data_IF_746930724563
#
_entry.id   IF_746930724563
#
_cell.length_a   1.000
_cell.length_b   1.000
_cell.length_c   1.000
_cell.angle_alpha   90.00
_cell.angle_beta   90.00
_cell.angle_gamma   90.00
#
_symmetry.space_group_name_H-M   'P 1'
#
loop_
_entity.id
_entity.type
_entity.pdbx_description
1 polymer ?
#
# COMPACT_ATOMS: atom_id res chain seq x y z
N UNK A 1 -50.44 32.70 28.49
CA UNK A 1 -49.21 33.96 27.52
C UNK A 1 -48.17 33.31 27.50
N UNK A 2 -48.52 32.94 26.11
CA UNK A 2 -47.40 33.40 24.90
C UNK A 2 -46.09 32.94 24.98
N UNK A 3 -45.26 32.36 23.80
CA UNK A 3 -45.38 31.84 22.74
C UNK A 3 -44.55 31.08 22.27
N UNK A 4 -44.59 29.76 21.67
CA UNK A 4 -43.90 29.13 20.73
C UNK A 4 -44.49 29.79 19.09
N UNK A 5 -43.72 29.84 17.95
CA UNK A 5 -42.83 28.83 17.68
C UNK A 5 -41.78 29.02 16.45
N UNK A 6 -41.04 28.32 15.95
CA UNK A 6 -40.49 27.86 14.41
C UNK A 6 -39.16 27.80 14.83
N UNK A 7 -38.45 26.39 14.39
CA UNK A 7 -38.37 25.65 12.86
C UNK A 7 -37.08 26.97 12.49
N UNK A 8 -36.22 26.30 12.20
CA UNK A 8 -35.20 26.41 10.78
C UNK A 8 -34.35 25.16 10.85
N UNK A 9 -34.62 24.38 9.66
CA UNK A 9 -33.81 23.03 9.43
C UNK A 9 -32.89 23.96 8.48
N UNK A 10 -31.30 23.86 8.20
CA UNK A 10 -30.34 23.42 7.53
C UNK A 10 -29.24 23.16 7.99
N UNK A 11 -28.81 21.87 7.19
CA UNK A 11 -27.36 21.79 6.39
C UNK A 11 -27.45 21.90 4.95
N UNK A 12 -26.90 22.30 4.53
CA UNK A 12 -25.12 21.99 3.90
C UNK A 12 -23.90 22.59 4.11
N UNK A 13 -22.95 21.57 3.88
CA UNK A 13 -21.71 22.08 3.27
C UNK A 13 -20.62 21.35 3.71
N UNK A 14 -19.58 20.53 2.89
CA UNK A 14 -19.73 21.04 1.57
C UNK A 14 -17.67 21.75 1.52
N UNK A 15 -17.14 20.85 1.52
CA UNK A 15 -15.45 21.03 0.97
C UNK A 15 -14.70 21.57 2.13
N UNK A 16 -13.82 20.36 2.57
CA UNK A 16 -12.86 20.62 2.03
C UNK A 16 -11.50 19.65 2.39
N UNK A 17 -11.31 19.15 1.28
CA UNK A 17 -10.23 17.71 0.72
C UNK A 17 -8.98 18.42 1.44
N UNK A 18 -8.41 18.05 2.59
CA UNK A 18 -7.48 18.56 2.96
C UNK A 18 -6.20 17.69 1.80
N UNK A 19 -5.77 18.25 0.37
CA UNK A 19 -4.41 17.51 0.75
C UNK A 19 -3.53 17.22 1.57
N UNK A 20 -3.56 15.90 1.05
CA UNK A 20 -2.06 15.54 1.90
C UNK A 20 -0.73 16.40 2.16
N UNK A 21 0.01 16.34 3.05
CA UNK A 21 1.19 17.24 3.17
C UNK A 21 2.25 16.59 2.87
N UNK A 22 3.33 16.96 1.60
CA UNK A 22 4.22 16.98 0.73
C UNK A 22 5.33 16.89 1.47
N UNK A 23 5.63 15.28 1.79
CA UNK A 23 7.19 15.24 2.46
C UNK A 23 8.27 15.35 1.73
N UNK A 24 8.57 16.75 1.67
CA UNK A 24 9.80 17.33 0.74
C UNK A 24 11.05 17.02 1.77
N UNK A 25 11.52 15.84 1.80
CA UNK A 25 12.92 15.54 2.61
C UNK A 25 13.45 14.13 1.81
N UNK A 26 14.82 14.49 0.84
CA UNK A 26 15.80 13.29 0.81
C UNK A 26 15.29 12.55 -0.45
N UNK A 27 15.76 13.42 -1.50
CA UNK A 27 15.49 12.61 -2.97
C UNK A 27 16.70 11.91 -3.72
N UNK A 28 17.37 11.57 -2.00
CA UNK A 28 18.93 11.18 -2.72
C UNK A 28 18.58 9.96 -3.19
N UNK A 29 18.15 8.51 -2.57
CA UNK A 29 18.29 7.15 -2.93
C UNK A 29 16.94 7.30 -3.59
N UNK A 30 15.71 7.77 -3.69
CA UNK A 30 14.47 7.36 -4.04
C UNK A 30 14.05 7.00 -5.24
N UNK A 31 15.20 6.88 -6.14
CA UNK A 31 14.35 7.27 -7.83
C UNK A 31 13.67 5.41 -8.58
N UNK A 32 14.06 4.56 -7.41
CA UNK A 32 12.95 3.18 -7.92
C UNK A 32 12.16 2.58 -6.77
N UNK A 33 11.82 3.49 -5.40
CA UNK A 33 10.63 2.81 -4.79
C UNK A 33 9.85 4.30 -4.27
N UNK A 34 10.11 5.24 -4.64
CA UNK A 34 9.19 6.64 -3.85
C UNK A 34 8.24 5.92 -4.84
N UNK A 35 7.61 5.43 -6.09
CA UNK A 35 6.35 5.63 -6.71
C UNK A 35 5.66 4.37 -5.38
N UNK A 36 6.18 3.26 -5.74
CA UNK A 36 5.54 2.05 -4.42
C UNK A 36 5.36 2.29 -2.95
N UNK A 37 6.16 3.32 -2.55
CA UNK A 37 5.61 3.83 -1.41
C UNK A 37 4.80 4.64 -1.46
N UNK A 38 4.87 5.51 -2.32
CA UNK A 38 3.98 6.62 -2.15
C UNK A 38 2.24 6.08 -2.62
N UNK A 39 2.44 5.15 -3.51
CA UNK A 39 1.40 4.82 -3.98
C UNK A 39 0.46 3.58 -2.25
N UNK A 40 1.47 2.51 -1.85
CA UNK A 40 0.97 2.43 -0.64
C UNK A 40 0.66 3.15 0.66
N UNK A 41 1.54 4.96 1.03
CA UNK A 41 0.56 5.16 1.35
C UNK A 41 -0.69 6.08 1.29
N UNK A 42 -1.00 6.02 0.22
CA UNK A 42 -2.61 6.55 -0.35
C UNK A 42 -3.21 5.03 -0.09
N UNK A 43 -2.90 4.12 -0.66
CA UNK A 43 -3.98 3.11 -0.22
C UNK A 43 -4.09 2.90 1.04
N UNK A 44 -3.51 3.37 2.11
CA UNK A 44 -3.64 2.87 3.67
C UNK A 44 -4.09 4.78 4.03
N UNK A 45 -4.04 5.99 3.39
CA UNK A 45 -4.51 6.38 3.95
C UNK A 45 -6.17 6.73 3.52
N UNK A 46 -7.02 5.97 2.52
CA UNK A 46 -7.76 5.55 2.39
C UNK A 46 -8.43 4.13 2.79
N UNK A 47 -7.76 2.99 3.13
CA UNK A 47 -7.83 2.13 3.68
C UNK A 47 -8.45 2.26 5.46
N UNK A 48 -7.71 3.04 6.03
CA UNK A 48 -7.70 3.30 7.67
C UNK A 48 -9.01 3.57 7.90
N UNK A 49 -9.88 5.21 7.34
CA UNK A 49 -11.14 5.64 7.72
C UNK A 49 -12.14 4.70 6.75
N UNK A 50 -12.11 3.25 5.95
CA UNK A 50 -12.81 2.37 5.44
C UNK A 50 -13.04 1.31 6.49
N UNK A 51 -12.03 1.09 7.24
CA UNK A 51 -11.93 -0.03 8.61
C UNK A 51 -12.56 0.34 9.63
N UNK A 52 -12.47 1.51 9.81
CA UNK A 52 -13.34 2.43 10.62
C UNK A 52 -14.41 2.24 10.56
N UNK A 53 -15.45 1.82 9.61
CA UNK A 53 -16.54 2.14 9.42
C UNK A 53 -17.32 0.61 9.29
N UNK A 54 -16.49 -0.82 9.91
CA UNK A 54 -16.90 -2.19 9.80
C UNK A 54 -17.55 -1.91 11.15
N UNK A 55 -18.70 -2.83 11.09
CA UNK A 55 -19.33 -3.35 12.21
C UNK A 55 -18.58 -3.46 13.65
N UNK A 56 -18.75 -3.24 14.92
CA UNK A 56 -17.87 -3.57 15.97
C UNK A 56 -17.21 -4.91 16.23
N UNK A 57 -17.63 -6.08 15.78
CA UNK A 57 -17.98 -7.21 15.88
C UNK A 57 -16.61 -7.75 15.15
N UNK A 58 -16.42 -7.07 13.68
CA UNK A 58 -15.85 -7.52 12.72
C UNK A 58 -14.38 -6.19 12.58
N UNK A 59 -13.99 -4.96 13.51
CA UNK A 59 -13.26 -4.69 13.23
C UNK A 59 -12.11 -5.07 13.91
N UNK A 60 -12.27 -5.86 15.09
CA UNK A 60 -11.30 -6.20 15.57
C UNK A 60 -10.77 -7.33 15.12
N UNK A 61 -11.13 -8.12 14.26
CA UNK A 61 -11.12 -9.47 13.76
C UNK A 61 -10.43 -9.28 12.31
N UNK A 62 -11.17 -8.50 11.27
CA UNK A 62 -10.59 -8.40 10.36
C UNK A 62 -9.80 -6.84 9.56
N UNK A 63 -10.62 -6.01 10.83
CA UNK A 63 -10.12 -4.79 10.45
C UNK A 63 -8.43 -4.74 10.51
N UNK A 64 -8.17 -4.71 11.82
CA UNK A 64 -7.34 -5.54 12.88
C UNK A 64 -6.25 -5.82 11.91
N UNK A 65 -6.04 -6.89 11.69
CA UNK A 65 -5.44 -7.82 11.20
C UNK A 65 -4.67 -7.23 9.41
N UNK A 66 -6.15 -6.43 8.85
CA UNK A 66 -6.28 -5.86 7.02
C UNK A 66 -4.43 -5.01 7.55
N UNK A 67 -5.19 -4.14 8.62
CA UNK A 67 -4.27 -2.84 8.92
C UNK A 67 -2.95 -3.00 9.56
N UNK A 68 -2.51 -4.25 10.20
CA UNK A 68 -1.48 -4.80 9.98
C UNK A 68 -0.43 -5.24 9.17
N UNK A 69 -1.58 -5.89 8.54
CA UNK A 69 -0.82 -6.80 7.26
C UNK A 69 -0.52 -5.02 5.98
N UNK A 70 -1.06 -4.07 6.22
CA UNK A 70 -0.83 -2.96 4.90
C UNK A 70 0.22 -2.24 5.70
N UNK A 71 -0.03 -1.91 7.30
CA UNK A 71 1.91 -1.64 7.87
C UNK A 71 2.84 -2.69 7.53
N UNK A 72 2.92 -3.79 7.51
CA UNK A 72 3.71 -4.99 7.59
C UNK A 72 4.52 -4.76 5.73
N UNK A 73 3.75 -4.00 4.80
CA UNK A 73 3.70 -3.97 3.61
C UNK A 73 4.62 -2.94 3.66
N UNK A 74 4.24 -1.81 3.88
CA UNK A 74 4.72 -0.05 3.70
C UNK A 74 6.20 -0.47 4.56
N UNK A 75 6.34 -1.02 5.53
CA UNK A 75 7.38 -1.20 6.38
C UNK A 75 8.72 -1.63 5.61
N UNK A 76 7.92 -2.72 4.70
CA UNK A 76 8.48 -3.78 4.01
C UNK A 76 9.09 -3.41 2.71
N UNK A 77 8.26 -2.12 2.21
CA UNK A 77 8.73 -1.42 1.09
C UNK A 77 9.78 0.06 1.50
N UNK A 78 9.86 0.03 2.66
CA UNK A 78 10.83 1.35 3.30
C UNK A 78 12.72 0.55 3.56
N UNK A 79 11.76 -0.62 4.10
CA UNK A 79 12.99 -1.35 4.40
C UNK A 79 14.09 -2.09 3.05
N UNK A 80 13.18 -1.82 1.49
CA UNK A 80 13.83 -2.32 0.36
C UNK A 80 14.18 -0.85 -0.07
N UNK A 81 13.99 0.01 0.26
CA UNK A 81 14.28 1.50 -0.29
C UNK A 81 15.68 1.28 0.22
N UNK A 82 15.91 1.25 1.53
CA UNK A 82 17.21 1.62 2.56
C UNK A 82 18.37 0.43 2.50
N UNK A 83 17.73 -0.66 1.80
CA UNK A 83 19.15 -2.25 1.67
C UNK A 83 19.10 -2.28 1.12
N UNK A 84 20.62 -3.11 0.75
CA UNK A 84 21.09 -3.40 -0.44
C UNK A 84 20.77 -4.75 -0.53
N UNK A 85 19.83 -5.43 -0.01
CA UNK A 85 19.11 -7.12 -0.15
C UNK A 85 17.48 -6.95 -0.14
N UNK A 86 17.04 -5.84 -1.24
CA UNK A 86 15.67 -5.26 -1.29
C UNK A 86 14.99 -6.65 -1.72
N UNK A 87 15.73 -7.92 -2.79
CA UNK A 87 14.70 -8.61 -3.14
C UNK A 87 13.47 -9.54 -2.17
N UNK A 88 14.35 -9.80 -0.76
CA UNK A 88 13.48 -10.38 0.32
C UNK A 88 12.60 -9.70 0.77
N UNK A 89 13.19 -8.18 1.10
CA UNK A 89 11.82 -7.57 1.47
C UNK A 89 10.66 -6.81 0.13
N UNK A 90 10.76 -7.15 -0.77
CA UNK A 90 10.23 -7.14 -2.20
C UNK A 90 9.24 -8.16 -2.10
N UNK A 91 9.57 -9.56 -1.94
CA UNK A 91 9.17 -10.75 -2.15
C UNK A 91 8.23 -10.77 -0.57
N UNK A 92 8.77 -10.26 0.58
CA UNK A 92 7.76 -10.19 1.94
C UNK A 92 6.35 -8.70 1.37
N UNK A 93 6.86 -7.60 0.70
CA UNK A 93 5.76 -6.59 0.57
C UNK A 93 4.63 -7.40 0.00
N UNK A 94 4.97 -8.39 -1.85
CA UNK A 94 4.15 -9.06 -2.08
C UNK A 94 3.21 -10.24 -2.07
N UNK A 95 4.00 -10.77 -0.70
CA UNK A 95 3.50 -11.70 0.05
C UNK A 95 1.85 -11.19 0.93
N UNK A 96 2.50 -10.01 1.56
CA UNK A 96 1.57 -8.69 2.26
C UNK A 96 0.46 -8.56 1.41
N UNK A 97 0.68 -7.95 -0.13
CA UNK A 97 -0.61 -7.68 -0.47
C UNK A 97 -1.54 -8.50 -1.14
N UNK A 98 -0.90 -9.61 -1.12
CA UNK A 98 -1.80 -11.28 -1.60
C UNK A 98 -2.86 -10.98 -0.63
N UNK A 99 -2.18 -11.22 0.92
CA UNK A 99 -2.77 -11.12 1.95
C UNK A 99 -3.92 -10.38 2.44
N UNK A 100 -3.69 -9.07 1.43
CA UNK A 100 -4.69 -8.22 2.15
C UNK A 100 -5.79 -8.19 0.72
N UNK A 101 -5.45 -8.90 -0.30
CA UNK A 101 -6.33 -8.99 -1.46
C UNK A 101 -7.43 -10.11 -1.00
N UNK A 102 -6.91 -11.16 -0.62
CA UNK A 102 -7.92 -12.04 -0.13
C UNK A 102 -8.72 -11.73 1.56
N UNK A 103 -7.77 -10.83 1.92
CA UNK A 103 -8.97 -9.90 3.51
C UNK A 103 -9.84 -9.07 3.23
N UNK A 104 -10.08 -8.30 2.01
CA UNK A 104 -10.81 -7.67 1.29
C UNK A 104 -11.62 -7.94 0.54
N UNK A 105 -11.56 -9.33 0.07
CA UNK A 105 -12.32 -10.04 -0.61
C UNK A 105 -13.15 -11.06 0.43
N UNK A 106 -13.01 -11.19 1.23
CA UNK A 106 -13.10 -12.04 2.60
C UNK A 106 -14.23 -10.92 3.32
N UNK A 107 -13.71 -9.55 3.49
CA UNK A 107 -14.74 -8.50 3.50
C UNK A 107 -15.96 -8.06 3.05
N UNK A 108 -15.88 -8.26 1.87
CA UNK A 108 -17.21 -7.71 0.67
C UNK A 108 -17.50 -9.59 0.91
N UNK A 109 -17.74 -10.14 0.58
CA UNK A 109 -18.36 -11.69 0.76
C UNK A 109 -19.05 -11.61 1.65
N UNK A 110 -18.71 -11.20 3.49
CA UNK A 110 -19.48 -10.63 4.55
C UNK A 110 -20.25 -9.64 4.86
N UNK A 111 -20.42 -9.21 3.44
CA UNK A 111 -21.14 -7.63 2.93
C UNK A 111 -20.77 -6.87 4.32
N UNK A 112 -19.53 -6.34 4.56
CA UNK A 112 -18.83 -5.14 5.06
C UNK A 112 -18.15 -4.26 4.07
N UNK A 113 -18.26 -4.86 3.31
CA UNK A 113 -18.06 -3.37 1.79
C UNK A 113 -18.40 -3.38 0.76
N UNK A 114 -18.94 -2.39 0.94
CA UNK A 114 -19.72 -1.72 -0.40
C UNK A 114 -18.69 -2.46 -1.94
N UNK A 115 -19.55 -2.56 -2.92
CA UNK A 115 -18.62 -3.23 -4.51
C UNK A 115 -18.27 -2.06 -4.67
N UNK A 116 -18.36 -0.59 -4.86
CA UNK A 116 -17.44 0.31 -5.05
C UNK A 116 -16.09 0.59 -4.08
N UNK A 117 -16.17 0.14 -2.58
CA UNK A 117 -14.80 -0.03 -1.93
C UNK A 117 -14.05 -0.98 -2.42
N UNK A 118 -15.02 -2.00 -2.55
CA UNK A 118 -14.13 -3.43 -2.82
C UNK A 118 -13.34 -3.25 -4.72
N UNK A 119 -13.89 -2.65 -5.14
CA UNK A 119 -13.12 -2.15 -6.69
C UNK A 119 -12.20 -1.17 -6.44
N UNK A 120 -12.28 0.02 -5.72
CA UNK A 120 -10.81 1.14 -5.44
C UNK A 120 -9.96 -0.03 -4.65
N UNK A 121 -10.47 -1.01 -3.73
CA UNK A 121 -8.98 -1.19 -3.13
C UNK A 121 -8.52 -1.99 -3.99
N UNK A 122 -9.11 -2.95 -4.76
CA UNK A 122 -8.59 -3.93 -5.27
C UNK A 122 -7.80 -3.56 -6.77
N UNK A 123 -7.87 -2.20 -7.10
CA UNK A 123 -7.44 -1.54 -8.06
C UNK A 123 -6.33 -0.66 -7.46
N UNK A 124 -6.01 -0.24 -6.38
CA UNK A 124 -5.31 0.23 -5.37
C UNK A 124 -3.83 -0.77 -5.29
N UNK A 125 -4.57 -1.66 -5.10
CA UNK A 125 -3.56 -3.35 -4.63
C UNK A 125 -2.73 -3.26 -5.78
N UNK A 126 -3.59 -3.40 -6.86
CA UNK A 126 -2.93 -3.79 -8.14
C UNK A 126 -1.51 -2.71 -8.79
N UNK A 127 -1.89 -1.81 -8.59
CA UNK A 127 -1.05 -0.52 -8.64
C UNK A 127 -0.10 -0.77 -8.21
N UNK A 128 0.03 -0.87 -6.66
CA UNK A 128 1.05 -1.07 -5.67
C UNK A 128 2.06 -2.22 -6.33
N UNK A 129 1.16 -3.41 -6.40
CA UNK A 129 1.79 -4.63 -6.59
C UNK A 129 2.64 -4.55 -8.20
N UNK A 130 1.98 -3.80 -9.27
CA UNK A 130 2.38 -3.59 -10.45
C UNK A 130 4.19 -3.11 -10.13
N UNK A 131 3.88 -1.79 -9.11
CA UNK A 131 5.33 -1.12 -8.74
C UNK A 131 5.92 -1.73 -8.08
N UNK A 132 6.23 -2.72 -6.87
CA UNK A 132 6.50 -3.48 -7.02
C UNK A 132 7.39 -4.88 -7.56
N UNK A 133 6.21 -5.17 -8.41
CA UNK A 133 7.12 -6.14 -9.35
C UNK A 133 7.93 -5.63 -10.36
N UNK A 134 7.63 -4.50 -10.75
CA UNK A 134 8.71 -3.77 -11.47
C UNK A 134 10.02 -3.23 -10.53
N UNK A 135 10.21 -3.10 -9.34
CA UNK A 135 10.96 -3.15 -8.87
C UNK A 135 11.92 -4.34 -8.60
N UNK A 136 11.06 -5.39 -8.32
CA UNK A 136 11.64 -6.96 -8.93
C UNK A 136 12.53 -6.74 -9.75
N UNK A 137 11.72 -6.89 -11.11
CA UNK A 137 12.52 -7.41 -11.86
C UNK A 137 13.55 -6.24 -12.22
N UNK A 138 13.90 -5.17 -11.80
CA UNK A 138 14.81 -4.17 -11.50
C UNK A 138 16.40 -4.56 -11.39
N UNK A 139 15.67 -4.80 -9.95
CA UNK A 139 16.79 -5.63 -8.76
C UNK A 139 17.25 -6.68 -10.01
N UNK A 140 16.35 -7.92 -10.05
CA UNK A 140 17.24 -8.94 -10.92
C UNK A 140 17.79 -8.82 -12.10
N UNK A 141 17.58 -7.51 -12.70
CA UNK A 141 18.32 -7.41 -13.63
C UNK A 141 19.92 -6.43 -13.68
N UNK A 142 20.13 -5.66 -12.03
CA UNK A 142 21.25 -5.58 -11.53
C UNK A 142 22.62 -6.16 -11.93
N UNK A 143 23.57 -5.28 -11.98
CA UNK A 143 24.45 -5.30 -12.33
C UNK A 143 25.58 -6.39 -12.02
N UNK A 144 25.10 -8.00 -11.43
CA UNK A 144 25.75 -9.20 -10.92
C UNK A 144 25.57 -10.06 -12.08
N UNK A 145 25.50 -9.54 -13.09
CA UNK A 145 24.88 -10.68 -14.41
C UNK A 145 26.45 -10.93 -15.31
N UNK A 146 27.42 -9.39 -15.03
CA UNK A 146 27.81 -9.20 -16.32
C UNK A 146 29.92 -9.41 -15.85
N UNK A 147 29.84 -10.39 -14.45
CA UNK A 147 31.32 -10.50 -13.97
C UNK A 147 31.29 -12.01 -13.73
N UNK A 148 30.17 -13.11 -13.74
CA UNK A 148 30.15 -14.49 -13.87
C UNK A 148 30.76 -14.82 -15.23
N UNK A 149 30.76 -13.99 -16.38
CA UNK A 149 30.86 -14.53 -17.57
C UNK A 149 32.33 -14.21 -18.42
N UNK A 150 33.12 -13.77 -17.48
CA UNK A 150 34.73 -13.45 -17.73
C UNK A 150 35.42 -13.93 -16.69
N UNK A 151 35.12 -14.81 -15.29
CA UNK A 151 36.11 -15.09 -14.78
C UNK A 151 36.30 -16.99 -15.66
N UNK A 152 35.68 -17.22 -16.16
CA UNK A 152 35.52 -18.60 -16.79
C UNK A 152 36.70 -18.32 -17.98
N UNK A 153 37.15 -17.57 -18.73
CA UNK A 153 38.10 -17.59 -19.55
C UNK A 153 39.52 -18.15 -18.84
N UNK A 154 39.89 -17.46 -17.61
CA UNK A 154 41.27 -17.62 -17.25
C UNK A 154 41.72 -18.77 -16.80
N UNK A 155 41.05 -19.62 -16.60
CA UNK A 155 41.29 -21.32 -15.96
C UNK A 155 41.46 -21.98 -16.91
N UNK A 156 42.14 -21.77 -18.27
CA UNK A 156 42.18 -22.80 -19.34
C UNK A 156 43.83 -22.83 -20.03
N UNK A 157 44.75 -21.46 -19.41
CA UNK A 157 45.88 -21.62 -19.85
C UNK A 157 46.79 -21.04 -18.28
N UNK A 158 47.34 -22.32 -17.93
CA UNK A 158 48.52 -22.31 -16.94
C UNK A 158 48.46 -24.17 -16.64
#
# INVERSE_FOLDING_TARGET
MSEAPKSESDKPGGGAGAAPPQHSARQGAARAGGPALEAMYQLLLWLIPTLEKLPRSQKFLLGDRLQVEAQGVLDSLICATYTRERGAHLRAANLGLEKMRFGIRLAKDLRHLDFKAYEHAARRIDDVGRLVGGWLRSDRAGPGRAVSSAEAADVTQA
#
